data_IF_885237250021
#
_entry.id   IF_885237250021
#
_cell.length_a   1.000
_cell.length_b   1.000
_cell.length_c   1.000
_cell.angle_alpha   90.00
_cell.angle_beta   90.00
_cell.angle_gamma   90.00
#
_symmetry.space_group_name_H-M   'P 1'
#
loop_
_entity.id
_entity.type
_entity.pdbx_description
1 polymer ?
#
# COMPACT_ATOMS: atom_id res chain seq x y z
N UNK A 1 8.45 12.98 -16.96
CA UNK A 1 8.41 11.95 -16.77
C UNK A 1 8.41 11.25 -14.80
N UNK A 2 7.01 11.12 -14.88
CA UNK A 2 6.25 10.97 -12.85
C UNK A 2 4.87 10.34 -13.38
N UNK A 3 4.44 10.34 -14.76
CA UNK A 3 2.85 9.89 -14.72
C UNK A 3 2.48 8.08 -14.25
N UNK A 4 3.70 7.54 -13.30
CA UNK A 4 3.55 5.87 -13.34
C UNK A 4 1.96 6.22 -12.16
N UNK A 5 1.57 7.03 -11.43
CA UNK A 5 0.92 6.53 -10.27
C UNK A 5 -0.40 7.75 -10.60
N UNK A 6 -0.50 8.90 -11.84
CA UNK A 6 -1.64 9.66 -12.20
C UNK A 6 -2.25 8.68 -12.72
N UNK A 7 -3.26 8.28 -12.68
CA UNK A 7 -3.98 7.03 -13.30
C UNK A 7 -5.07 7.49 -14.66
N UNK A 8 -4.09 7.72 -15.76
CA UNK A 8 -5.43 8.20 -17.08
C UNK A 8 -5.48 6.93 -18.06
N UNK A 9 -7.01 7.14 -18.04
CA UNK A 9 -7.57 6.26 -18.87
C UNK A 9 -7.76 6.87 -20.09
N UNK A 10 -7.15 6.04 -21.22
CA UNK A 10 -7.13 5.86 -22.61
C UNK A 10 -8.52 5.32 -23.25
N UNK A 11 -9.53 5.62 -23.69
CA UNK A 11 -10.65 5.13 -24.22
C UNK A 11 -10.14 5.32 -26.02
N UNK A 12 -10.09 3.92 -27.00
CA UNK A 12 -10.48 3.97 -27.95
C UNK A 12 -11.73 3.84 -28.57
N UNK A 13 -12.13 4.78 -29.79
CA UNK A 13 -13.37 4.57 -30.23
C UNK A 13 -13.01 4.41 -31.55
N UNK A 14 -14.21 3.80 -32.06
CA UNK A 14 -13.82 3.21 -33.79
C UNK A 14 -13.88 4.43 -34.88
N UNK A 15 -13.83 5.41 -34.30
CA UNK A 15 -14.12 6.73 -35.16
C UNK A 15 -12.95 7.52 -34.84
N UNK A 16 -11.65 6.73 -34.70
CA UNK A 16 -9.77 7.34 -34.44
C UNK A 16 -9.83 8.49 -33.77
N UNK A 17 -11.05 8.62 -32.62
CA UNK A 17 -11.18 9.52 -31.21
C UNK A 17 -10.40 9.13 -30.12
N UNK A 18 -9.63 9.77 -29.43
CA UNK A 18 -9.13 8.95 -27.98
C UNK A 18 -9.57 9.75 -26.95
N UNK A 19 -10.67 9.66 -26.36
CA UNK A 19 -10.35 10.04 -25.37
C UNK A 19 -10.14 9.82 -24.10
N UNK A 20 -9.21 10.83 -23.34
CA UNK A 20 -8.05 10.72 -21.81
C UNK A 20 -9.34 11.06 -20.59
N UNK A 21 -9.00 10.14 -20.15
CA UNK A 21 -10.18 10.16 -18.98
C UNK A 21 -8.81 10.31 -17.27
N UNK A 22 -8.74 11.48 -16.65
CA UNK A 22 -8.26 11.59 -15.36
C UNK A 22 -8.80 11.10 -14.39
N UNK A 23 -8.16 9.60 -13.34
CA UNK A 23 -8.85 8.99 -12.33
C UNK A 23 -8.56 10.09 -11.19
N UNK A 24 -7.95 10.60 -11.27
CA UNK A 24 -7.47 11.34 -9.87
C UNK A 24 -7.94 12.85 -10.04
N UNK A 25 -8.49 13.43 -8.96
CA UNK A 25 -9.03 15.01 -8.73
C UNK A 25 -8.05 15.49 -8.53
N UNK A 26 -7.65 16.49 -9.45
CA UNK A 26 -6.76 18.06 -8.84
C UNK A 26 -5.54 17.84 -8.26
N UNK A 27 -5.08 16.52 -7.98
CA UNK A 27 -4.25 16.02 -6.94
C UNK A 27 -3.20 14.68 -7.09
N UNK A 28 -1.98 15.25 -7.58
CA UNK A 28 -1.06 13.98 -7.72
C UNK A 28 -1.18 13.19 -6.35
N UNK A 29 -1.20 11.57 -7.19
CA UNK A 29 -1.32 10.73 -5.80
C UNK A 29 0.30 10.79 -5.30
N UNK A 30 1.42 11.47 -5.58
CA UNK A 30 2.84 11.50 -5.20
C UNK A 30 2.60 12.59 -4.06
N UNK A 31 1.65 13.46 -4.67
CA UNK A 31 1.29 14.45 -3.31
C UNK A 31 0.55 14.13 -2.01
N UNK A 32 0.16 13.09 -2.06
CA UNK A 32 -0.75 12.56 -0.88
C UNK A 32 0.46 10.84 -0.61
N UNK A 33 0.99 10.68 -1.29
CA UNK A 33 2.35 9.58 -0.89
C UNK A 33 3.10 10.45 0.31
N UNK A 34 3.73 11.54 -0.46
CA UNK A 34 4.26 12.43 0.69
C UNK A 34 3.91 13.13 1.70
N UNK A 35 2.68 13.02 1.53
CA UNK A 35 1.63 13.83 2.80
C UNK A 35 1.50 12.67 3.76
N UNK A 36 1.22 11.66 3.32
CA UNK A 36 0.85 10.27 4.53
C UNK A 36 2.49 9.98 5.01
N UNK A 37 3.71 9.65 3.86
CA UNK A 37 4.83 10.04 4.59
C UNK A 37 5.50 10.53 5.64
N UNK A 38 5.00 11.91 5.50
CA UNK A 38 5.19 13.19 6.32
C UNK A 38 4.19 13.06 7.70
N UNK A 39 3.63 12.33 7.72
CA UNK A 39 2.46 12.31 8.88
C UNK A 39 3.22 10.82 9.48
N UNK A 40 3.29 10.07 9.09
CA UNK A 40 3.81 8.97 9.74
C UNK A 40 5.27 9.08 9.85
N UNK A 41 5.97 9.88 9.81
CA UNK A 41 7.07 10.08 10.07
C UNK A 41 7.31 10.98 11.74
N UNK A 42 7.08 11.98 11.35
CA UNK A 42 6.40 12.95 12.44
C UNK A 42 6.07 12.14 13.51
N UNK A 43 4.71 11.02 13.23
CA UNK A 43 4.25 10.53 14.43
C UNK A 43 5.12 9.25 15.27
N UNK A 44 6.16 8.68 14.57
CA UNK A 44 6.93 7.93 14.85
C UNK A 44 8.38 8.81 15.67
N UNK A 45 8.15 10.32 15.39
CA UNK A 45 9.61 10.55 16.22
C UNK A 45 8.99 11.34 17.41
N UNK A 46 7.33 11.55 16.97
CA UNK A 46 7.20 11.71 18.33
C UNK A 46 7.11 10.99 19.39
N UNK A 47 6.76 9.39 18.81
CA UNK A 47 6.77 8.64 20.03
C UNK A 47 7.82 8.43 20.51
N UNK A 48 9.33 8.65 19.71
CA UNK A 48 10.31 8.17 20.59
C UNK A 48 10.72 9.45 21.36
N UNK A 49 10.34 10.62 21.06
CA UNK A 49 10.74 11.89 21.90
C UNK A 49 10.26 11.37 23.18
N UNK A 50 8.53 11.15 23.21
CA UNK A 50 7.68 11.05 24.59
C UNK A 50 7.90 9.24 24.88
N UNK A 51 8.61 8.69 24.53
CA UNK A 51 9.00 7.21 25.29
C UNK A 51 7.89 6.50 25.15
N UNK A 52 7.20 6.64 24.02
CA UNK A 52 5.63 5.98 23.90
C UNK A 52 6.03 4.50 22.72
N UNK A 53 5.73 3.86 23.01
CA UNK A 53 5.21 3.15 21.76
C UNK A 53 4.88 3.63 20.82
N UNK A 54 5.85 2.69 19.27
CA UNK A 54 5.41 3.36 17.97
C UNK A 54 4.61 3.14 17.53
N UNK A 55 3.67 4.25 16.80
CA UNK A 55 2.41 3.97 16.61
C UNK A 55 2.04 3.02 15.16
N UNK A 56 3.14 2.08 14.96
CA UNK A 56 2.94 1.00 14.42
C UNK A 56 4.15 0.09 14.32
N UNK A 57 4.07 -1.11 15.18
CA UNK A 57 5.28 -1.82 15.72
C UNK A 57 6.30 -2.31 14.85
N UNK A 58 7.07 -3.28 15.05
CA UNK A 58 7.12 -4.32 13.96
C UNK A 58 6.59 -5.28 14.17
N UNK A 59 5.35 -5.78 15.19
CA UNK A 59 5.20 -7.15 14.93
C UNK A 59 3.98 -6.89 14.07
N UNK A 60 3.20 -5.27 13.83
CA UNK A 60 2.50 -4.94 12.63
C UNK A 60 3.16 -5.19 11.34
N UNK A 61 4.51 -4.19 11.05
CA UNK A 61 5.09 -4.65 9.43
C UNK A 61 5.16 -6.27 9.54
N UNK A 62 5.38 -7.07 10.65
CA UNK A 62 5.46 -8.20 9.85
C UNK A 62 4.15 -8.74 9.91
N UNK A 63 2.85 -8.46 10.48
CA UNK A 63 1.83 -8.91 10.02
C UNK A 63 1.27 -8.88 8.68
N UNK A 64 1.28 -7.11 7.71
CA UNK A 64 1.89 -7.73 6.96
C UNK A 64 2.44 -8.23 5.99
N UNK A 65 3.32 -8.42 6.04
CA UNK A 65 4.54 -9.13 5.13
C UNK A 65 4.05 -10.58 5.37
N UNK A 66 3.74 -10.78 6.43
CA UNK A 66 2.34 -12.52 6.51
C UNK A 66 1.63 -12.14 5.32
N UNK A 67 0.50 -11.46 5.49
CA UNK A 67 -0.86 -11.31 4.95
C UNK A 67 -0.04 -11.16 3.00
N UNK A 68 0.82 -10.75 2.66
CA UNK A 68 1.66 -10.93 1.51
C UNK A 68 1.80 -11.94 0.85
N UNK A 69 2.59 -12.75 1.92
CA UNK A 69 2.37 -14.32 1.56
C UNK A 69 1.43 -15.13 1.66
N UNK A 70 0.58 -14.88 2.16
CA UNK A 70 -0.34 -16.13 2.37
C UNK A 70 -1.08 -15.45 0.96
N UNK A 71 -1.44 -14.23 0.59
CA UNK A 71 -1.70 -13.75 -0.76
C UNK A 71 -1.09 -14.44 -2.12
N UNK A 72 0.12 -14.33 -2.40
CA UNK A 72 1.17 -15.16 -3.08
C UNK A 72 0.88 -16.66 -3.15
N UNK A 73 1.14 -17.64 -2.10
CA UNK A 73 0.42 -18.63 -1.92
C UNK A 73 -1.01 -19.03 -2.10
N UNK A 74 -2.08 -18.24 -1.79
CA UNK A 74 -3.38 -18.56 -2.39
C UNK A 74 -3.83 -18.44 -3.63
N UNK A 75 -3.01 -17.25 -4.29
CA UNK A 75 -2.81 -17.24 -5.86
C UNK A 75 -2.59 -18.63 -6.23
N UNK A 76 -1.33 -19.05 -5.71
CA UNK A 76 -0.76 -20.13 -6.69
C UNK A 76 -1.05 -21.40 -6.25
N UNK A 77 -1.87 -21.40 -5.50
CA UNK A 77 -2.53 -23.13 -5.24
C UNK A 77 -3.95 -22.84 -5.34
N UNK A 78 -4.91 -21.48 -5.76
CA UNK A 78 -6.04 -21.54 -5.76
C UNK A 78 -7.17 -21.86 -5.04
N UNK A 79 -6.75 -21.93 -3.35
CA UNK A 79 -7.24 -21.83 -2.27
C UNK A 79 -6.87 -20.89 -1.74
N UNK A 80 -8.03 -20.86 -0.54
CA UNK A 80 -7.53 -20.01 0.23
C UNK A 80 -6.40 -20.76 1.61
N UNK A 81 -5.85 -19.45 2.27
CA UNK A 81 -4.88 -19.91 2.75
C UNK A 81 -5.31 -19.73 4.34
N UNK A 82 -5.23 -19.98 5.51
CA UNK A 82 -4.93 -19.97 6.91
C UNK A 82 -3.83 -19.25 7.29
N UNK A 83 -3.73 -18.09 7.65
CA UNK A 83 -2.18 -17.11 7.59
C UNK A 83 -1.79 -17.60 9.08
N UNK A 84 -2.64 -17.66 10.12
CA UNK A 84 -2.19 -17.90 11.14
C UNK A 84 -1.53 -19.11 11.30
N UNK A 85 -2.04 -20.52 10.60
CA UNK A 85 -1.73 -21.74 11.19
C UNK A 85 -0.34 -21.96 9.95
N UNK A 86 -0.61 -21.32 8.43
CA UNK A 86 0.10 -21.67 7.56
C UNK A 86 1.60 -20.30 7.54
N UNK A 87 1.51 -19.42 7.91
CA UNK A 87 2.75 -18.51 8.18
C UNK A 87 2.91 -18.01 10.16
N UNK A 88 3.34 -19.14 10.96
CA UNK A 88 2.79 -18.07 12.19
C UNK A 88 3.99 -17.12 12.42
N UNK A 89 3.42 -16.05 13.31
CA UNK A 89 4.85 -15.38 13.39
C UNK A 89 5.16 -15.64 15.10
N UNK A 90 6.25 -16.04 15.28
CA UNK A 90 6.67 -16.34 16.65
C UNK A 90 7.52 -15.01 17.48
N UNK A 91 6.88 -14.70 18.74
CA UNK A 91 7.44 -14.02 19.22
C UNK A 91 8.91 -13.87 19.94
N UNK A 92 10.21 -13.77 19.07
CA UNK A 92 11.04 -14.37 20.56
C UNK A 92 11.32 -13.11 21.48
#
# INVERSE_FOLDING_TARGET
>A
MLTDLDAEIRLYTQDCCVQNHSLTTNHSRWDQYAASFRKSLTAYLDSLRNGTPPPVSGMDGLAELQFEAALRRSAALKRPVDIQNEFPLDVC
#
